data_IF_427778890490
#
_entry.id   IF_427778890490
#
_cell.length_a   1.000
_cell.length_b   1.000
_cell.length_c   1.000
_cell.angle_alpha   90.00
_cell.angle_beta   90.00
_cell.angle_gamma   90.00
#
_symmetry.space_group_name_H-M   'P 1'
#
loop_
_entity.id
_entity.type
_entity.pdbx_description
1 polymer ?
#
# COMPACT_ATOMS: atom_id res chain seq x y z
N UNK A 1 -27.48 -0.17 5.72
CA UNK A 1 -26.82 1.05 6.56
C UNK A 1 -26.41 2.86 5.83
N UNK A 2 -25.02 1.62 5.27
CA UNK A 2 -24.91 3.22 3.90
C UNK A 2 -25.49 3.47 2.71
N UNK A 3 -26.08 3.18 2.76
CA UNK A 3 -26.95 3.66 1.15
C UNK A 3 -28.18 4.93 2.07
N UNK A 4 -28.21 5.06 3.36
CA UNK A 4 -29.68 5.93 3.63
C UNK A 4 -28.94 7.91 3.91
N UNK A 5 -27.22 7.38 4.32
CA UNK A 5 -26.69 8.82 4.42
C UNK A 5 -25.94 9.62 2.97
N UNK A 6 -26.26 10.61 3.08
CA UNK A 6 -25.74 11.57 1.28
C UNK A 6 -24.30 10.99 1.21
N UNK A 7 -23.48 10.67 2.06
CA UNK A 7 -22.16 9.89 1.75
C UNK A 7 -21.78 7.96 1.71
N UNK A 8 -23.12 7.80 2.05
CA UNK A 8 -22.99 6.16 2.71
C UNK A 8 -22.28 5.62 0.82
N UNK A 9 -22.51 6.20 0.21
CA UNK A 9 -21.94 5.73 -1.39
C UNK A 9 -20.43 5.82 -1.75
N UNK A 10 -19.91 7.13 -0.42
CA UNK A 10 -18.68 7.12 -0.82
C UNK A 10 -17.54 6.20 0.33
N UNK A 11 -18.58 5.45 1.21
CA UNK A 11 -17.61 4.89 2.47
C UNK A 11 -17.07 3.71 1.92
N UNK A 12 -15.82 3.58 2.39
CA UNK A 12 -14.87 1.98 1.40
C UNK A 12 -14.49 1.80 2.75
N UNK A 13 -14.58 0.86 3.30
CA UNK A 13 -13.84 -0.26 4.49
C UNK A 13 -14.52 -1.18 4.99
N UNK A 14 -13.70 -2.10 5.53
CA UNK A 14 -13.81 -3.07 6.63
C UNK A 14 -14.33 -3.06 7.79
N UNK A 15 -15.39 -4.05 8.47
CA UNK A 15 -16.54 -4.04 9.63
C UNK A 15 -15.26 -5.55 9.85
N UNK A 16 -14.63 -5.44 10.76
CA UNK A 16 -13.94 -6.73 11.69
C UNK A 16 -14.26 -6.56 13.23
N UNK A 17 -14.95 -8.00 13.29
CA UNK A 17 -14.94 -7.93 14.44
C UNK A 17 -13.85 -8.40 15.72
N UNK A 18 -13.81 -7.18 16.62
CA UNK A 18 -12.73 -7.09 17.25
C UNK A 18 -11.84 -8.24 18.18
N UNK A 19 -12.57 -9.48 18.23
CA UNK A 19 -11.41 -10.47 18.24
C UNK A 19 -10.79 -11.04 16.84
N UNK A 20 -11.21 -10.78 15.75
CA UNK A 20 -10.07 -10.90 14.57
C UNK A 20 -9.33 -9.69 14.60
N UNK A 21 -9.56 -8.92 14.99
CA UNK A 21 -8.39 -7.38 15.14
C UNK A 21 -7.17 -7.78 15.67
N UNK A 22 -7.61 -8.39 16.91
CA UNK A 22 -6.41 -8.81 17.72
C UNK A 22 -5.36 -9.67 17.10
N UNK A 23 -6.05 -10.70 16.02
CA UNK A 23 -4.99 -11.53 15.35
C UNK A 23 -4.35 -11.22 15.04
N UNK A 24 -3.16 -12.04 14.46
CA UNK A 24 -2.04 -11.42 13.32
C UNK A 24 -3.06 -11.91 12.48
N UNK A 25 -3.23 -12.99 11.92
CA UNK A 25 -4.28 -13.45 11.05
C UNK A 25 -4.82 -12.52 9.59
N UNK A 26 -4.89 -12.75 8.65
CA UNK A 26 -5.50 -12.22 7.85
C UNK A 26 -7.28 -12.51 8.06
N UNK A 27 -8.32 -11.43 8.59
CA UNK A 27 -9.33 -12.31 8.87
C UNK A 27 -10.15 -12.50 7.74
N UNK A 28 -10.40 -13.65 7.94
CA UNK A 28 -11.25 -14.55 6.97
C UNK A 28 -13.12 -13.94 7.03
N UNK A 29 -13.83 -13.60 5.64
CA UNK A 29 -14.96 -13.47 5.91
C UNK A 29 -15.49 -12.03 6.80
N UNK A 30 -14.73 -11.19 5.75
CA UNK A 30 -15.08 -9.85 6.01
C UNK A 30 -16.32 -9.19 5.20
N UNK A 31 -16.84 -8.25 6.21
CA UNK A 31 -17.98 -7.25 5.98
C UNK A 31 -17.59 -5.99 5.23
N UNK A 32 -17.55 -5.77 4.32
CA UNK A 32 -16.89 -4.24 3.58
C UNK A 32 -17.91 -3.56 3.33
N UNK A 33 -18.02 -2.43 2.71
CA UNK A 33 -18.70 -1.53 2.05
C UNK A 33 -18.16 -1.22 0.95
N UNK A 34 -18.33 -0.54 -0.32
CA UNK A 34 -17.88 -0.10 -1.09
C UNK A 34 -18.89 0.47 -2.31
N UNK A 35 -18.66 1.47 -2.69
CA UNK A 35 -19.61 2.29 -3.94
C UNK A 35 -20.91 1.82 -3.68
N UNK A 36 -21.15 2.13 -2.26
CA UNK A 36 -22.97 2.03 -1.60
C UNK A 36 -23.74 0.55 -1.18
N UNK A 37 -22.24 -0.13 -1.50
CA UNK A 37 -22.90 -1.83 -1.21
C UNK A 37 -22.18 -2.41 0.03
N UNK A 38 -22.65 -3.23 0.57
CA UNK A 38 -22.47 -3.99 1.26
C UNK A 38 -22.08 -5.84 0.85
N UNK A 39 -20.91 -6.50 1.00
CA UNK A 39 -20.23 -7.26 0.70
C UNK A 39 -19.96 -8.30 1.85
N UNK A 40 -20.26 -9.82 1.52
CA UNK A 40 -19.64 -10.32 2.39
C UNK A 40 -18.87 -11.44 1.96
N UNK A 41 -17.81 -11.93 2.85
CA UNK A 41 -16.75 -12.62 2.57
C UNK A 41 -15.31 -12.20 1.85
N UNK A 42 -14.49 -13.00 2.03
CA UNK A 42 -13.34 -12.70 1.41
C UNK A 42 -12.22 -12.26 2.19
N UNK A 43 -10.87 -11.57 2.09
CA UNK A 43 -9.73 -11.46 2.81
C UNK A 43 -9.34 -9.98 2.63
N UNK A 44 -8.78 -9.61 3.65
CA UNK A 44 -7.92 -8.08 3.19
C UNK A 44 -6.32 -8.38 2.73
N UNK A 45 -6.36 -8.41 1.20
CA UNK A 45 -5.21 -8.47 0.81
C UNK A 45 -3.76 -7.62 1.29
N UNK A 46 -4.26 -6.46 1.78
CA UNK A 46 -3.07 -5.43 2.41
C UNK A 46 -3.51 -5.34 4.15
N UNK A 47 -3.80 -6.37 4.67
CA UNK A 47 -4.24 -6.37 6.06
C UNK A 47 -2.85 -6.22 6.95
N UNK A 48 -1.88 -6.53 6.54
CA UNK A 48 -0.36 -6.52 7.42
C UNK A 48 -0.21 -5.23 7.06
N UNK A 49 -0.14 -4.22 6.04
CA UNK A 49 -0.64 -2.84 5.52
C UNK A 49 -0.92 -2.07 6.35
N UNK A 50 -2.65 -2.29 6.96
CA UNK A 50 -3.23 -1.35 7.51
C UNK A 50 -3.39 -1.38 8.94
N UNK A 51 -2.82 -2.89 9.47
CA UNK A 51 -1.96 -3.13 11.27
C UNK A 51 -1.00 -1.85 11.40
N UNK A 52 -0.13 -2.31 9.97
CA UNK A 52 1.24 -1.21 10.48
C UNK A 52 1.07 0.74 10.34
N UNK A 53 0.31 0.48 9.64
CA UNK A 53 -0.63 2.02 9.83
C UNK A 53 -1.24 2.49 11.13
N UNK A 54 -1.82 1.72 11.14
CA UNK A 54 -2.69 1.85 12.66
C UNK A 54 -1.35 1.78 14.09
N UNK A 55 -0.27 0.91 13.75
CA UNK A 55 0.89 0.91 14.79
C UNK A 55 1.61 1.81 14.69
N UNK A 56 1.86 3.14 13.65
CA UNK A 56 2.31 3.83 13.57
C UNK A 56 1.40 5.37 13.33
N UNK A 57 0.53 5.34 14.44
CA UNK A 57 -0.45 6.53 13.63
C UNK A 57 -1.31 6.94 13.09
N UNK A 58 -1.06 6.19 11.89
CA UNK A 58 -1.70 6.98 10.59
C UNK A 58 -3.27 6.81 10.44
N UNK A 59 -4.40 7.28 11.37
CA UNK A 59 -5.41 7.04 11.51
C UNK A 59 -6.21 8.00 12.38
N UNK A 60 -7.62 8.13 12.06
CA UNK A 60 -8.58 9.14 12.96
C UNK A 60 -9.39 8.22 13.59
N UNK A 61 -8.94 8.18 15.16
CA UNK A 61 -9.64 7.75 16.00
C UNK A 61 -11.24 8.33 15.74
N UNK A 62 -12.21 7.91 15.91
CA UNK A 62 -13.88 8.70 15.78
C UNK A 62 -14.06 8.29 17.17
N UNK A 63 -13.89 6.88 17.72
CA UNK A 63 -14.45 5.89 19.34
C UNK A 63 -13.65 5.06 19.46
N UNK A 64 -13.95 4.65 20.73
CA UNK A 64 -12.96 3.65 21.48
C UNK A 64 -11.79 3.51 21.66
N UNK A 65 -11.14 2.35 22.10
CA UNK A 65 -9.61 2.64 22.32
C UNK A 65 -8.64 2.88 21.29
N UNK A 66 -7.13 3.21 21.64
CA UNK A 66 -6.94 3.49 20.66
C UNK A 66 -5.64 2.10 19.69
N UNK A 67 -6.03 2.51 18.05
CA UNK A 67 -5.89 1.05 17.40
C UNK A 67 -4.40 0.21 17.86
N UNK A 68 -3.39 1.03 18.76
CA UNK A 68 -2.58 0.18 19.08
C UNK A 68 -3.23 -1.46 20.28
N UNK A 69 -3.95 -0.62 21.06
CA UNK A 69 -4.43 -1.68 21.67
C UNK A 69 -5.10 -2.60 21.04
N UNK A 70 -5.56 -2.84 19.70
CA UNK A 70 -6.46 -3.43 19.20
C UNK A 70 -5.71 -4.45 18.27
N UNK A 71 -4.93 -3.65 17.15
CA UNK A 71 -4.01 -4.44 16.75
C UNK A 71 -2.84 -4.58 16.59
N UNK A 72 -1.85 -5.45 16.46
CA UNK A 72 -0.53 -5.87 16.78
C UNK A 72 0.25 -5.52 15.49
N UNK A 73 1.59 -4.80 15.68
CA UNK A 73 2.19 -4.80 14.70
C UNK A 73 2.60 -6.05 13.29
N UNK A 74 2.54 -5.86 12.42
CA UNK A 74 2.97 -6.82 11.16
C UNK A 74 4.83 -6.57 11.09
N UNK A 75 4.97 -8.13 10.56
CA UNK A 75 6.46 -8.52 10.41
C UNK A 75 6.87 -8.30 9.35
N UNK A 76 8.28 -7.50 8.96
CA UNK A 76 8.20 -7.37 7.76
C UNK A 76 7.85 -8.59 6.46
N UNK A 77 7.76 -10.07 6.61
CA UNK A 77 7.52 -10.88 6.05
C UNK A 77 6.12 -11.09 5.53
N UNK A 78 5.22 -10.52 6.70
CA UNK A 78 3.70 -10.01 6.39
C UNK A 78 3.09 -9.18 5.38
N UNK A 79 4.22 -7.77 6.05
CA UNK A 79 4.19 -6.33 5.12
C UNK A 79 4.80 -6.93 3.57
N UNK A 80 5.41 -7.74 3.45
CA UNK A 80 6.67 -7.91 1.89
C UNK A 80 5.67 -8.87 1.33
N UNK A 81 4.44 -9.83 2.11
CA UNK A 81 4.24 -10.53 0.92
C UNK A 81 2.58 -9.51 0.78
N UNK A 82 2.14 -8.66 1.55
CA UNK A 82 0.95 -7.72 0.96
C UNK A 82 1.80 -6.55 -0.32
N UNK A 83 2.91 -6.58 0.09
CA UNK A 83 3.49 -5.67 -0.73
C UNK A 83 3.40 -6.24 -2.38
N UNK A 84 3.97 -7.31 -2.56
CA UNK A 84 3.67 -7.95 -3.51
C UNK A 84 2.34 -8.04 -3.94
N UNK A 85 1.28 -8.24 -3.25
CA UNK A 85 -0.03 -8.91 -3.49
C UNK A 85 -0.20 -7.46 -4.08
N UNK A 86 -0.39 -6.10 -3.72
CA UNK A 86 -0.45 -5.42 -4.15
C UNK A 86 0.17 -4.87 -5.92
N UNK A 87 1.82 -5.32 -5.73
CA UNK A 87 2.31 -5.64 -6.92
C UNK A 87 0.83 -5.85 -8.24
N UNK A 88 0.98 -7.44 -8.02
CA UNK A 88 0.15 -8.51 -8.54
C UNK A 88 -1.52 -7.52 -8.78
N UNK A 89 -1.73 -6.81 -8.04
CA UNK A 89 -3.77 -6.30 -8.52
C UNK A 89 -2.99 -5.11 -9.16
N UNK A 90 -1.96 -4.34 -8.58
CA UNK A 90 -1.58 -3.03 -10.19
C UNK A 90 -1.96 -3.39 -11.16
N UNK A 91 -1.04 -4.49 -11.28
CA UNK A 91 -0.89 -4.96 -13.12
C UNK A 91 -2.10 -5.48 -13.47
N UNK A 92 -3.09 -6.28 -12.65
CA UNK A 92 -4.31 -7.02 -13.20
C UNK A 92 -5.27 -5.38 -13.54
N UNK A 93 -4.60 -4.47 -12.69
CA UNK A 93 -5.54 -3.09 -12.80
C UNK A 93 -5.28 -2.13 -14.06
N UNK A 94 -4.22 -2.21 -14.59
CA UNK A 94 -3.47 -1.62 -15.17
C UNK A 94 -3.47 -1.02 -16.37
N UNK A 95 -5.06 -1.48 -17.01
CA UNK A 95 -5.73 -1.10 -18.34
C UNK A 95 -6.98 -0.61 -17.94
N UNK A 96 -7.76 -0.95 -16.85
CA UNK A 96 -8.69 -0.72 -16.82
C UNK A 96 -8.55 0.57 -15.60
N UNK A 97 -7.61 0.92 -14.82
CA UNK A 97 -7.76 1.63 -13.75
C UNK A 97 -5.56 2.28 -14.01
N UNK A 98 -5.44 2.46 -15.16
CA UNK A 98 -4.00 2.80 -15.09
C UNK A 98 -3.43 4.58 -14.12
N UNK A 99 -4.31 4.73 -13.55
CA UNK A 99 -3.68 6.07 -13.03
C UNK A 99 -3.77 5.63 -11.54
N UNK A 100 -4.50 4.95 -10.76
CA UNK A 100 -4.72 4.28 -9.74
C UNK A 100 -3.19 3.51 -9.51
N UNK A 101 -2.82 2.53 -10.77
CA UNK A 101 -2.03 1.52 -10.69
C UNK A 101 -0.65 2.26 -10.88
N UNK A 102 -0.04 3.21 -11.27
CA UNK A 102 1.05 4.16 -11.81
C UNK A 102 1.38 4.50 -10.38
N UNK A 103 0.02 5.51 -9.31
CA UNK A 103 -0.02 5.85 -7.71
C UNK A 103 0.59 4.57 -6.72
N UNK A 104 -0.34 3.64 -7.09
CA UNK A 104 -0.07 2.32 -6.42
C UNK A 104 2.03 2.17 -6.63
N UNK A 105 2.06 1.57 -7.75
CA UNK A 105 3.76 1.81 -7.93
C UNK A 105 4.62 2.40 -7.89
N UNK A 106 4.54 3.89 -7.52
CA UNK A 106 5.28 4.54 -6.96
C UNK A 106 5.28 4.60 -5.08
N UNK A 107 4.27 4.13 -4.74
CA UNK A 107 3.99 3.85 -2.97
C UNK A 107 4.72 2.60 -2.99
N UNK A 108 4.81 1.31 -3.87
CA UNK A 108 5.61 0.01 -4.15
C UNK A 108 6.71 0.66 -3.62
N UNK A 109 7.25 1.18 -5.11
CA UNK A 109 8.68 1.58 -5.04
C UNK A 109 9.58 1.80 -3.93
N UNK A 110 8.69 3.49 -3.09
CA UNK A 110 8.27 4.34 -2.21
C UNK A 110 8.91 3.04 -0.77
N UNK A 111 8.13 1.87 -0.88
CA UNK A 111 8.31 1.37 0.39
C UNK A 111 8.90 0.26 0.42
N UNK A 112 9.20 -0.14 -0.48
CA UNK A 112 10.48 -1.15 -0.80
C UNK A 112 11.84 -0.41 -0.12
N UNK A 113 11.84 0.97 -1.13
CA UNK A 113 13.41 1.63 -0.78
C UNK A 113 13.82 2.14 0.39
N UNK A 114 12.79 2.76 0.72
CA UNK A 114 12.60 3.40 2.48
C UNK A 114 12.08 2.48 3.64
N UNK A 115 11.64 1.29 3.07
CA UNK A 115 11.21 0.04 4.62
C UNK A 115 10.54 1.01 5.22
N UNK A 116 9.36 2.32 4.74
CA UNK A 116 8.24 2.77 5.36
C UNK A 116 6.95 2.35 4.76
N UNK A 117 6.25 2.13 5.29
CA UNK A 117 5.00 2.00 4.67
C UNK A 117 3.76 3.14 4.80
N UNK A 118 4.20 3.82 5.88
CA UNK A 118 3.25 5.05 6.42
C UNK A 118 3.09 6.43 5.08
N UNK A 119 2.87 5.75 3.89
CA UNK A 119 3.01 7.33 3.25
C UNK A 119 1.60 6.92 1.93
N UNK A 120 1.22 8.49 1.83
CA UNK A 120 -0.08 8.06 0.81
C UNK A 120 0.20 8.22 -0.37
N UNK A 121 -0.53 7.72 -1.62
CA UNK A 121 -0.50 7.50 -2.81
C UNK A 121 0.19 9.14 -3.44
N UNK A 122 -0.50 10.04 -2.96
CA UNK A 122 0.36 11.42 -3.48
C UNK A 122 1.72 11.71 -2.93
N UNK A 123 2.05 11.31 -1.47
CA UNK A 123 3.33 11.35 -0.89
C UNK A 123 4.33 10.80 -1.52
N UNK A 124 4.15 9.59 -2.20
CA UNK A 124 4.43 8.71 -2.63
C UNK A 124 5.52 8.99 -4.32
N UNK A 125 4.16 9.50 -4.73
CA UNK A 125 4.19 10.03 -6.14
C UNK A 125 5.10 11.80 -6.02
N UNK A 126 4.69 12.02 -5.18
CA UNK A 126 6.03 13.19 -5.25
C UNK A 126 7.12 12.76 -4.58
N UNK A 127 7.32 11.99 -4.24
CA UNK A 127 8.75 11.63 -3.69
C UNK A 127 8.93 10.67 -5.11
N UNK A 128 8.73 10.34 -5.89
CA UNK A 128 8.85 9.31 -7.35
C UNK A 128 8.98 10.31 -8.12
N UNK A 129 8.41 11.94 -8.26
CA UNK A 129 8.82 12.73 -9.28
C UNK A 129 9.85 13.19 -8.72
N UNK A 130 10.92 13.31 -7.41
CA UNK A 130 12.14 13.69 -7.28
C UNK A 130 13.46 12.83 -7.48
N UNK A 131 13.01 11.24 -7.35
CA UNK A 131 13.89 10.72 -7.39
C UNK A 131 13.95 9.43 -8.43
N UNK A 132 13.15 9.50 -9.26
CA UNK A 132 12.87 8.08 -10.69
C UNK A 132 13.38 9.05 -11.51
N UNK A 133 14.00 8.49 -12.87
CA UNK A 133 14.05 8.85 -13.42
C UNK A 133 12.91 9.72 -14.93
N UNK A 134 13.20 11.32 -14.95
CA UNK A 134 12.78 12.36 -15.91
C UNK A 134 12.02 11.47 -16.64
N UNK A 135 12.08 10.83 -17.39
CA UNK A 135 11.44 9.88 -17.96
C UNK A 135 10.04 9.73 -18.09
N UNK A 136 9.62 9.29 -16.51
CA UNK A 136 8.82 8.79 -15.82
C UNK A 136 7.53 9.97 -15.62
N UNK A 137 8.34 11.45 -15.12
CA UNK A 137 7.57 12.62 -14.81
C UNK A 137 6.22 12.87 -15.38
N UNK A 138 5.72 12.89 -16.86
CA UNK A 138 4.81 13.16 -17.25
C UNK A 138 3.77 12.00 -16.86
N UNK A 139 3.75 10.73 -16.97
CA UNK A 139 3.02 9.42 -16.35
C UNK A 139 2.39 10.02 -15.33
N UNK A 140 3.50 10.13 -13.70
CA UNK A 140 2.93 10.08 -12.95
C UNK A 140 2.73 11.37 -12.17
N UNK A 141 2.89 12.66 -13.35
CA UNK A 141 1.91 13.62 -13.21
C UNK A 141 0.58 13.86 -14.01
N UNK A 142 0.34 12.69 -14.97
CA UNK A 142 -1.27 12.32 -15.34
C UNK A 142 -1.74 11.80 -14.43
N UNK A 143 -1.25 10.80 -14.11
CA UNK A 143 -1.59 9.98 -12.56
C UNK A 143 -1.97 10.82 -11.34
N UNK A 144 -1.38 11.74 -11.06
CA UNK A 144 -1.49 12.95 -9.90
C UNK A 144 -2.64 13.82 -10.18
N UNK A 145 -2.85 13.91 -11.52
CA UNK A 145 -4.31 14.78 -11.85
C UNK A 145 -5.79 13.99 -11.95
N UNK A 146 -5.20 13.50 -12.99
CA UNK A 146 -6.93 12.03 -12.70
C UNK A 146 -7.56 11.81 -11.34
N UNK A 147 -6.02 11.49 -10.54
CA UNK A 147 -6.39 11.21 -9.34
C UNK A 147 -7.38 12.95 -8.64
N UNK A 148 -6.89 14.12 -8.59
CA UNK A 148 -7.29 15.04 -8.02
C UNK A 148 -8.69 15.88 -9.00
N UNK A 149 -9.56 14.90 -9.81
CA UNK A 149 -10.39 15.08 -10.75
C UNK A 149 -9.93 16.26 -11.99
N UNK A 150 -8.99 16.26 -12.14
CA UNK A 150 -8.30 17.80 -12.93
C UNK A 150 -7.73 17.20 -14.08
N UNK A 151 -7.54 15.78 -14.26
CA UNK A 151 -6.90 15.13 -15.48
C UNK A 151 -7.51 15.17 -16.77
N UNK A 152 -7.18 15.49 -18.17
CA UNK A 152 -7.97 15.86 -19.36
C UNK A 152 -7.99 14.72 -20.21
N UNK A 153 -7.95 15.08 -21.46
CA UNK A 153 -7.76 13.98 -22.63
C UNK A 153 -6.39 13.70 -22.83
N UNK A 154 -5.48 14.49 -22.91
CA UNK A 154 -3.69 14.48 -23.10
C UNK A 154 -3.66 13.64 -21.66
N UNK A 155 -4.33 13.53 -20.54
CA UNK A 155 -3.15 12.65 -19.64
C UNK A 155 -3.82 11.73 -19.79
N UNK A 156 -5.17 10.66 -20.02
CA UNK A 156 -5.45 9.75 -20.34
C UNK A 156 -4.71 9.35 -21.43
N UNK A 157 -4.43 9.78 -22.84
CA UNK A 157 -3.46 8.99 -23.59
C UNK A 157 -2.34 8.74 -23.42
N UNK A 158 -1.66 9.77 -22.11
CA UNK A 158 -0.30 9.26 -21.67
C UNK A 158 -0.33 8.11 -20.50
N UNK A 159 -1.67 8.02 -19.59
CA UNK A 159 -1.81 6.90 -19.26
C UNK A 159 -1.74 5.43 -19.81
N UNK A 160 -2.71 5.28 -20.71
CA UNK A 160 -3.12 4.30 -21.63
C UNK A 160 -1.77 3.81 -22.48
N UNK A 161 -0.73 4.84 -23.00
CA UNK A 161 0.64 4.44 -23.64
C UNK A 161 1.78 3.91 -22.59
N UNK A 162 1.61 4.88 -21.14
CA UNK A 162 2.90 4.62 -20.73
C UNK A 162 2.67 4.00 -19.30
N UNK A 163 2.09 3.83 -18.89
CA UNK A 163 1.93 3.15 -17.37
C UNK A 163 1.87 1.50 -17.30
N UNK A 164 1.92 0.80 -18.71
CA UNK A 164 2.11 -0.62 -18.97
C UNK A 164 3.64 -0.52 -18.93
N UNK A 165 4.46 0.46 -19.67
CA UNK A 165 6.09 0.95 -19.44
C UNK A 165 6.79 1.15 -17.99
N UNK A 166 6.00 2.10 -17.21
CA UNK A 166 6.04 2.10 -15.84
C UNK A 166 5.93 1.16 -14.96
N UNK A 167 4.84 0.54 -15.02
CA UNK A 167 5.15 -0.88 -14.59
C UNK A 167 6.03 -1.67 -14.15
N UNK A 168 6.63 -1.87 -15.56
CA UNK A 168 7.95 -2.82 -15.87
C UNK A 168 8.78 -2.20 -15.27
N UNK A 169 8.97 -0.52 -15.03
CA UNK A 169 10.30 -0.26 -14.47
C UNK A 169 9.87 -0.50 -13.14
N UNK A 170 9.06 -0.09 -12.72
CA UNK A 170 8.78 -0.48 -11.17
C UNK A 170 8.97 -1.42 -10.55
N UNK A 171 8.47 -2.94 -10.95
CA UNK A 171 8.60 -3.91 -10.83
C UNK A 171 10.00 -4.37 -10.30
N UNK A 172 10.83 -4.25 -11.70
CA UNK A 172 12.43 -4.53 -11.32
C UNK A 172 12.79 -3.70 -10.02
N UNK A 173 12.44 -2.13 -10.18
CA UNK A 173 12.93 -1.85 -8.82
C UNK A 173 12.12 -1.73 -7.81
N UNK A 174 10.90 -2.79 -7.28
CA UNK A 174 10.63 -3.31 -6.35
C UNK A 174 11.34 -4.54 -6.03
N UNK A 175 11.82 -5.56 -6.70
CA UNK A 175 12.49 -6.70 -6.73
C UNK A 175 14.11 -6.22 -6.32
N UNK A 176 15.02 -5.22 -6.81
CA UNK A 176 16.29 -4.62 -6.57
C UNK A 176 16.55 -4.25 -5.21
N UNK A 177 15.11 -3.27 -4.74
CA UNK A 177 14.72 -2.91 -3.63
C UNK A 177 14.58 -3.97 -2.37
N UNK A 178 13.82 -4.70 -2.54
CA UNK A 178 13.76 -6.03 -1.74
C UNK A 178 15.10 -6.64 -1.78
N UNK A 179 15.87 -7.20 -2.18
CA UNK A 179 17.20 -7.93 -2.21
C UNK A 179 18.04 -7.18 -1.06
N UNK A 180 18.26 -5.86 -1.79
CA UNK A 180 18.82 -4.94 -0.73
C UNK A 180 18.92 -4.57 0.55
N UNK A 181 16.77 -4.85 1.13
CA UNK A 181 16.57 -5.17 2.14
C UNK A 181 17.21 -5.69 3.20
N UNK A 182 16.65 -7.11 2.23
CA UNK A 182 16.58 -8.70 2.82
C UNK A 182 18.52 -8.73 3.22
N UNK A 183 19.54 -8.37 2.44
CA UNK A 183 20.41 -8.04 2.45
C UNK A 183 21.26 -7.33 3.51
N UNK A 184 20.35 -6.16 3.97
CA UNK A 184 20.84 -5.23 5.24
C UNK A 184 20.54 -6.09 6.30
N UNK A 185 19.18 -6.66 6.57
CA UNK A 185 18.40 -7.27 7.87
C UNK A 185 19.23 -8.69 7.90
N UNK A 186 19.90 -9.15 7.16
CA UNK A 186 20.42 -10.54 7.36
C UNK A 186 22.12 -9.89 7.84
N UNK A 187 22.17 -8.98 7.88
CA UNK A 187 24.47 -8.47 7.96
C UNK A 187 23.50 -7.56 9.66
N UNK A 188 22.57 -6.87 9.65
CA UNK A 188 22.29 -6.76 10.98
C UNK A 188 22.03 -7.71 11.52
N UNK A 189 21.33 -8.82 11.74
CA UNK A 189 21.03 -9.84 12.33
C UNK A 189 22.18 -10.54 12.79
N UNK A 190 22.77 -10.98 11.49
CA UNK A 190 24.60 -11.72 12.30
C UNK A 190 25.28 -10.32 13.30
N UNK A 191 25.33 -9.11 12.74
CA UNK A 191 25.99 -8.38 13.91
C UNK A 191 25.24 -8.48 15.27
N UNK A 192 24.60 -8.40 15.36
CA UNK A 192 23.62 -8.55 16.60
C UNK A 192 24.10 -10.20 17.71
N UNK A 193 24.00 -11.17 16.80
CA UNK A 193 24.61 -11.92 17.31
C UNK A 193 25.50 -12.34 17.80
N UNK A 194 26.55 -11.92 16.95
CA UNK A 194 28.33 -11.84 17.32
C UNK A 194 28.64 -10.97 18.65
N UNK A 195 27.61 -9.94 18.49
CA UNK A 195 27.86 -9.32 19.77
C UNK A 195 27.37 -9.70 21.46
N UNK A 196 26.18 -11.11 20.75
CA UNK A 196 25.73 -11.45 22.26
C UNK A 196 26.17 -12.55 22.41
N UNK A 197 27.21 -12.85 21.35
CA UNK A 197 28.11 -14.67 21.68
C UNK A 197 29.33 -13.98 22.27
N UNK A 198 29.80 -13.38 22.16
CA UNK A 198 31.14 -12.18 22.92
C UNK A 198 31.58 -12.58 24.09
N UNK A 199 30.31 -12.44 24.86
CA UNK A 199 29.91 -12.62 26.44
C UNK A 199 30.11 -13.62 27.62
N UNK A 200 30.43 -14.88 26.68
CA UNK A 200 30.26 -16.14 27.75
C UNK A 200 31.85 -16.57 27.72
#
# INVERSE_FOLDING_TARGET
MATKFEFGSKLDGFYIPYASARRRENPRNLVYGAHGKIHRGGSDDAWAIHREHFARSAYIRLYGPRASRIFSRASWPEIRSALYRQLIYARKIIDSDPWWSVLSLCRLVYDFKIGGIVVSKLGAARWALKRLPSRWKRVIESAIKTYKGIGDRKDRTILERDARKFLGFASIRVIAFDIALDSRRQKTAYLRKSRTGAGR
#
